data_IF_508455972856
#
_entry.id   IF_508455972856
#
_cell.length_a   1.000
_cell.length_b   1.000
_cell.length_c   1.000
_cell.angle_alpha   90.00
_cell.angle_beta   90.00
_cell.angle_gamma   90.00
#
_symmetry.space_group_name_H-M   'P 1'
#
loop_
_entity.id
_entity.type
_entity.pdbx_description
1 polymer ?
#
# COMPACT_ATOMS: atom_id res chain seq x y z
N UNK A 1 -4.74 12.92 16.73
CA UNK A 1 -5.51 13.58 16.62
C UNK A 1 -6.86 13.04 16.95
N UNK A 2 -7.86 14.59 17.46
CA UNK A 2 -9.13 14.28 17.96
C UNK A 2 -9.85 14.36 16.58
N UNK A 3 -11.28 13.51 16.62
CA UNK A 3 -12.07 13.06 15.34
C UNK A 3 -12.68 14.47 14.98
N UNK A 4 -12.34 16.04 15.12
CA UNK A 4 -12.81 17.15 14.51
C UNK A 4 -11.34 17.47 13.62
N UNK A 5 -10.14 17.18 14.20
CA UNK A 5 -9.44 17.50 13.13
C UNK A 5 -9.59 16.76 12.12
N UNK A 6 -9.79 15.03 12.21
CA UNK A 6 -9.67 14.44 11.27
C UNK A 6 -11.37 14.84 10.14
N UNK A 7 -12.27 15.66 10.97
CA UNK A 7 -13.26 15.82 10.41
C UNK A 7 -13.06 17.10 9.48
N UNK A 8 -12.13 17.92 9.99
CA UNK A 8 -11.30 19.13 9.07
C UNK A 8 -10.73 18.78 7.91
N UNK A 9 -10.00 17.14 7.80
CA UNK A 9 -8.93 17.30 6.46
C UNK A 9 -9.77 16.96 5.87
N UNK A 10 -11.32 15.64 6.13
CA UNK A 10 -12.09 15.38 5.30
C UNK A 10 -12.70 16.31 4.25
N UNK A 11 -12.66 17.54 5.45
CA UNK A 11 -13.89 18.51 4.44
C UNK A 11 -12.93 19.85 3.70
N UNK A 12 -11.52 19.56 3.29
CA UNK A 12 -10.68 20.34 2.51
C UNK A 12 -9.97 19.14 1.87
N UNK A 13 -9.72 18.00 1.55
CA UNK A 13 -9.67 17.03 0.36
C UNK A 13 -10.74 16.46 -0.05
N UNK A 14 -10.67 16.57 -1.35
CA UNK A 14 -11.63 15.67 -2.22
C UNK A 14 -11.04 14.13 -1.91
N UNK A 15 -12.51 13.57 -1.62
CA UNK A 15 -12.71 12.07 -1.27
C UNK A 15 -12.68 12.15 -0.40
N UNK A 16 -12.14 10.70 0.30
CA UNK A 16 -12.35 10.29 1.92
C UNK A 16 -11.51 9.99 2.84
N UNK A 17 -11.07 10.54 3.62
CA UNK A 17 -10.00 9.90 4.11
C UNK A 17 -10.26 8.46 4.38
N UNK A 18 -9.41 7.92 4.44
CA UNK A 18 -8.74 6.19 4.26
C UNK A 18 -9.23 5.79 6.26
N UNK A 19 -9.84 4.67 6.11
CA UNK A 19 -10.41 4.46 7.83
C UNK A 19 -8.65 3.68 8.38
N UNK A 20 -7.95 3.17 7.92
CA UNK A 20 -6.68 3.04 7.94
C UNK A 20 -5.89 4.04 9.00
N UNK A 21 -5.53 5.15 8.15
CA UNK A 21 -5.44 6.10 8.34
C UNK A 21 -5.68 7.13 9.23
N UNK A 22 -7.07 6.79 9.39
CA UNK A 22 -7.55 7.90 10.69
C UNK A 22 -7.60 7.21 12.00
N UNK A 23 -7.41 6.23 11.95
CA UNK A 23 -6.56 5.20 13.12
C UNK A 23 -5.32 5.97 13.87
N UNK A 24 -4.40 5.47 12.96
CA UNK A 24 -2.87 5.85 12.47
C UNK A 24 -2.62 7.42 13.22
N UNK A 25 -3.50 8.23 12.69
CA UNK A 25 -3.97 9.65 13.29
C UNK A 25 -4.58 9.61 14.77
N UNK A 26 -5.47 8.93 15.28
CA UNK A 26 -5.80 8.90 16.54
C UNK A 26 -5.31 8.36 17.37
N UNK A 27 -3.85 7.32 17.39
CA UNK A 27 -2.65 7.53 18.22
C UNK A 27 -2.12 7.89 18.00
N UNK A 28 -1.28 8.59 16.94
CA UNK A 28 -0.13 10.07 16.94
C UNK A 28 -0.97 10.51 15.72
N UNK A 29 -0.79 12.34 15.96
CA UNK A 29 -1.26 13.72 15.11
C UNK A 29 0.14 13.75 14.16
N UNK A 30 1.01 13.08 13.14
CA UNK A 30 2.38 12.91 12.39
C UNK A 30 2.74 12.48 13.42
N UNK A 31 4.04 11.54 12.60
CA UNK A 31 5.09 10.82 13.28
C UNK A 31 6.75 10.91 12.51
N UNK A 32 7.64 10.93 13.09
CA UNK A 32 9.05 9.91 12.45
C UNK A 32 9.22 8.77 12.86
N UNK A 33 9.06 7.77 11.93
CA UNK A 33 9.50 6.57 12.10
C UNK A 33 10.41 6.14 11.11
N UNK A 34 11.41 5.63 11.60
CA UNK A 34 13.34 5.57 10.81
C UNK A 34 13.18 7.28 9.81
N UNK A 35 13.40 6.99 8.55
CA UNK A 35 13.38 8.14 7.45
C UNK A 35 12.36 8.55 6.83
N UNK A 36 11.14 8.23 7.04
CA UNK A 36 9.61 9.16 6.94
C UNK A 36 9.05 9.67 7.94
N UNK A 37 8.50 10.56 7.41
CA UNK A 37 7.33 11.59 8.03
C UNK A 37 6.39 11.46 8.13
N UNK A 38 5.27 11.34 8.65
CA UNK A 38 3.96 11.15 8.57
C UNK A 38 3.46 12.33 9.17
N UNK A 39 2.33 12.95 7.86
CA UNK A 39 1.85 14.14 8.18
C UNK A 39 0.77 14.28 9.03
N UNK A 40 0.61 14.97 10.04
CA UNK A 40 -0.21 15.24 10.79
C UNK A 40 -0.97 15.86 10.14
N UNK A 41 -2.76 15.76 10.73
CA UNK A 41 -3.65 16.63 10.17
C UNK A 41 -3.95 18.08 9.65
N UNK A 42 -2.88 19.03 10.08
CA UNK A 42 -2.70 20.24 9.55
C UNK A 42 -1.79 20.06 8.39
N UNK A 43 -0.55 19.47 8.36
CA UNK A 43 0.65 19.22 7.66
C UNK A 43 -0.03 18.65 6.23
N UNK A 44 -0.98 17.84 6.18
CA UNK A 44 -2.05 16.73 5.50
C UNK A 44 -2.36 18.37 4.62
N UNK A 45 -3.19 19.06 5.03
CA UNK A 45 -4.05 20.18 4.03
C UNK A 45 -3.10 20.98 3.97
N UNK A 46 -1.88 21.20 4.16
CA UNK A 46 -0.67 22.33 3.62
C UNK A 46 -0.21 21.47 2.50
N UNK A 47 -0.32 19.99 2.80
CA UNK A 47 0.48 19.52 1.35
C UNK A 47 -0.09 18.95 0.49
N UNK A 48 -1.30 18.76 0.95
CA UNK A 48 -2.96 18.84 -0.13
C UNK A 48 -3.05 20.02 -1.24
N UNK A 49 -2.50 21.04 -0.39
CA UNK A 49 -2.61 22.33 -1.31
C UNK A 49 -1.66 22.28 -2.07
N UNK A 50 -0.43 22.37 -1.51
CA UNK A 50 0.59 22.39 -2.12
C UNK A 50 0.99 21.95 -2.89
N UNK A 51 0.98 20.47 -3.16
CA UNK A 51 1.30 20.17 -4.37
C UNK A 51 -0.41 20.05 -5.87
N UNK A 52 -1.18 20.74 -5.09
CA UNK A 52 -2.24 20.94 -5.83
C UNK A 52 -2.87 20.06 -5.71
N UNK A 53 -3.42 18.75 -5.31
CA UNK A 53 -3.84 17.43 -5.41
C UNK A 53 -5.36 17.41 -5.82
N UNK A 54 -5.83 17.99 -5.51
CA UNK A 54 -6.88 18.63 -5.60
C UNK A 54 -7.28 18.55 -7.46
N UNK A 55 -6.60 19.21 -7.88
CA UNK A 55 -6.20 19.60 -9.52
C UNK A 55 -5.36 18.11 -10.16
N UNK A 56 -4.77 17.73 -9.80
CA UNK A 56 -3.36 16.55 -10.18
C UNK A 56 -3.40 15.45 -10.19
N UNK A 57 -3.64 15.11 -8.64
CA UNK A 57 -4.18 13.82 -8.43
C UNK A 57 -5.28 13.74 -7.68
N UNK A 58 -6.89 13.94 -7.56
CA UNK A 58 -8.05 13.99 -7.13
C UNK A 58 -8.07 12.76 -6.48
N UNK A 59 -7.80 11.77 -6.82
CA UNK A 59 -7.72 9.83 -6.12
C UNK A 59 -7.27 9.63 -4.79
N UNK A 60 -5.82 10.73 -4.71
CA UNK A 60 -4.80 10.35 -3.75
C UNK A 60 -4.74 11.56 -2.58
N UNK A 61 -4.30 11.04 -1.44
CA UNK A 61 -3.96 11.63 -0.35
C UNK A 61 -2.57 11.52 0.11
N UNK A 62 -1.70 12.93 -0.08
CA UNK A 62 -0.54 12.47 0.82
C UNK A 62 -0.89 12.70 2.06
N UNK A 63 0.15 11.56 2.41
CA UNK A 63 -0.18 11.17 3.77
C UNK A 63 1.90 11.39 4.69
N UNK A 64 1.94 11.90 3.87
CA UNK A 64 3.67 11.56 4.91
C UNK A 64 4.79 11.92 3.25
N UNK A 65 6.31 11.78 3.57
CA UNK A 65 7.40 11.89 2.78
C UNK A 65 8.16 11.05 3.18
N UNK A 66 9.32 10.94 2.62
CA UNK A 66 10.24 10.13 2.56
C UNK A 66 12.00 11.14 3.59
N UNK A 67 11.24 12.70 4.00
CA UNK A 67 12.50 13.36 3.94
C UNK A 67 13.60 13.89 2.61
N UNK A 68 12.82 13.21 1.56
CA UNK A 68 13.62 13.63 0.36
C UNK A 68 12.60 14.06 -1.12
N UNK A 69 12.95 13.60 -2.24
CA UNK A 69 12.12 14.03 -3.28
C UNK A 69 10.42 12.75 -3.19
N UNK A 70 10.44 11.64 -2.59
CA UNK A 70 9.35 10.84 -2.86
C UNK A 70 7.98 10.84 -1.41
N UNK A 71 6.85 11.84 -2.47
CA UNK A 71 5.33 11.95 -1.07
C UNK A 71 5.12 10.42 -1.17
N UNK A 72 4.39 10.16 0.22
CA UNK A 72 3.86 9.06 0.61
C UNK A 72 2.62 8.93 0.27
N UNK A 73 1.61 8.74 -0.65
CA UNK A 73 0.54 8.61 -0.92
C UNK A 73 -0.31 7.67 -0.42
N UNK A 74 -1.60 7.49 -0.24
CA UNK A 74 -2.66 6.50 -0.26
C UNK A 74 -4.28 7.38 -1.16
N UNK A 75 -4.49 6.31 -1.74
CA UNK A 75 -6.22 6.35 -2.05
C UNK A 75 -7.07 7.08 -1.54
N UNK A 76 -7.74 7.91 -1.84
CA UNK A 76 -8.95 8.77 -1.07
C UNK A 76 -10.29 8.13 -0.90
N UNK A 77 -10.14 6.81 -0.68
CA UNK A 77 -11.44 6.29 -0.75
C UNK A 77 -11.60 5.40 0.97
N UNK A 78 -12.70 5.41 1.31
CA UNK A 78 -12.48 4.98 3.05
C UNK A 78 -12.14 3.80 3.01
N UNK A 79 -11.85 2.40 2.33
CA UNK A 79 -11.24 1.54 2.54
C UNK A 79 -9.95 1.12 1.79
N UNK A 80 -9.12 2.33 1.29
CA UNK A 80 -8.48 2.23 1.29
C UNK A 80 -6.84 1.52 2.45
N UNK A 81 -6.54 0.79 2.04
CA UNK A 81 -5.21 0.50 3.21
C UNK A 81 -3.47 0.00 2.01
N UNK A 82 -4.23 0.37 1.01
CA UNK A 82 -2.35 0.65 0.17
C UNK A 82 -2.19 2.01 0.37
N UNK A 83 -1.05 2.34 0.27
CA UNK A 83 0.26 3.30 0.23
C UNK A 83 1.12 3.20 -0.75
N UNK A 84 1.95 4.26 -1.32
CA UNK A 84 2.84 4.30 -2.30
C UNK A 84 3.93 5.11 -2.09
N UNK A 85 4.88 5.28 -3.20
CA UNK A 85 5.72 6.29 -3.02
C UNK A 85 5.68 6.76 -4.18
N UNK A 86 5.74 8.21 -4.54
CA UNK A 86 5.39 8.99 -5.83
C UNK A 86 6.59 10.53 -5.47
N UNK A 87 7.07 10.11 -6.52
CA UNK A 87 8.14 11.34 -6.90
C UNK A 87 7.63 12.59 -6.73
N UNK A 88 8.01 13.71 -6.45
CA UNK A 88 7.54 14.62 -5.87
C UNK A 88 7.11 16.08 -7.29
N UNK A 89 8.16 15.49 -7.98
CA UNK A 89 8.43 16.26 -9.44
C UNK A 89 7.35 15.27 -10.85
N UNK A 90 6.68 14.11 -9.95
CA UNK A 90 5.79 13.11 -11.13
C UNK A 90 4.56 13.47 -10.56
N UNK A 91 3.96 14.45 -9.64
CA UNK A 91 2.50 14.78 -9.13
C UNK A 91 2.04 14.79 -10.10
N UNK A 92 0.54 14.48 -10.78
CA UNK A 92 -0.03 14.67 -12.02
C UNK A 92 0.31 14.29 -13.08
N UNK A 93 1.59 13.29 -13.15
CA UNK A 93 1.93 12.80 -14.41
C UNK A 93 1.83 11.04 -14.35
N UNK A 94 2.20 10.74 -13.14
CA UNK A 94 1.75 8.99 -12.94
C UNK A 94 1.72 8.87 -11.50
N UNK A 95 1.44 7.56 -11.75
CA UNK A 95 0.58 7.07 -10.63
C UNK A 95 1.91 6.02 -9.59
N UNK A 96 2.28 5.52 -8.50
CA UNK A 96 3.00 5.08 -7.61
C UNK A 96 3.23 4.08 -8.71
N UNK A 97 4.62 3.41 -8.63
CA UNK A 97 4.91 2.27 -9.18
C UNK A 97 4.79 1.02 -7.83
N UNK A 98 5.07 1.24 -6.94
CA UNK A 98 4.96 0.53 -6.18
C UNK A 98 3.61 0.62 -4.52
N UNK A 99 3.02 -0.57 -4.32
CA UNK A 99 1.73 -0.70 -3.69
C UNK A 99 2.45 -1.63 -2.72
N UNK A 100 2.10 -1.16 -1.41
CA UNK A 100 2.06 -1.82 -0.26
C UNK A 100 1.32 -0.93 0.84
N UNK A 101 0.69 -2.64 1.90
CA UNK A 101 -0.12 -2.39 2.88
C UNK A 101 0.21 -1.31 3.88
N UNK A 102 -0.25 -0.48 4.41
CA UNK A 102 -0.09 0.45 4.78
C UNK A 102 0.10 0.20 6.14
N UNK A 103 -0.65 -0.59 6.83
CA UNK A 103 -0.76 -1.90 8.70
C UNK A 103 0.29 -2.33 8.39
N UNK A 104 0.83 -3.33 7.57
CA UNK A 104 2.12 -4.03 7.58
C UNK A 104 3.26 -3.19 7.60
N UNK A 105 3.23 -2.21 6.61
CA UNK A 105 4.29 -1.82 6.38
C UNK A 105 4.58 -1.19 7.64
N UNK A 106 4.09 -0.08 8.63
CA UNK A 106 3.85 0.09 9.17
C UNK A 106 4.39 -0.67 11.16
N UNK A 107 3.70 -1.92 11.05
CA UNK A 107 3.85 -2.64 12.03
C UNK A 107 5.63 -3.41 12.11
N UNK A 108 5.79 -3.19 10.62
CA UNK A 108 7.70 -3.81 10.38
C UNK A 108 8.56 -2.49 10.56
N UNK A 109 8.07 -1.46 11.13
CA UNK A 109 8.95 -0.70 11.42
C UNK A 109 9.46 0.31 10.46
N UNK A 110 8.29 0.44 9.23
CA UNK A 110 8.57 1.02 7.68
C UNK A 110 10.09 1.08 7.03
N UNK A 111 10.45 -0.36 7.26
CA UNK A 111 11.06 -0.87 6.39
C UNK A 111 10.76 -0.90 5.29
N UNK A 112 11.62 -0.13 4.26
CA UNK A 112 11.46 -0.75 2.14
C UNK A 112 12.28 -1.99 2.45
N UNK A 113 11.94 -2.82 1.43
CA UNK A 113 12.34 -4.29 1.17
C UNK A 113 13.75 -3.51 0.45
N UNK A 114 15.09 -3.69 1.24
CA UNK A 114 15.84 -3.65 0.14
C UNK A 114 16.01 -4.22 -1.38
N UNK A 115 15.82 -3.75 -2.26
CA UNK A 115 16.58 -4.71 -3.11
C UNK A 115 18.11 -5.05 -2.94
N UNK A 116 18.21 -6.18 -2.85
CA UNK A 116 19.05 -7.25 -2.30
C UNK A 116 19.47 -7.00 -3.85
N UNK A 117 20.43 -5.49 -4.64
CA UNK A 117 21.26 -6.03 -6.00
C UNK A 117 21.57 -7.32 -6.33
N UNK A 118 21.77 -8.45 -5.94
CA UNK A 118 22.02 -9.74 -6.37
C UNK A 118 21.21 -10.64 -5.85
N UNK A 119 19.93 -10.16 -5.56
CA UNK A 119 18.51 -11.17 -6.33
C UNK A 119 17.99 -11.76 -7.66
N UNK A 120 18.16 -12.61 -8.33
CA UNK A 120 17.53 -13.08 -9.05
C UNK A 120 16.00 -12.48 -9.28
N UNK A 121 15.80 -12.31 -10.52
CA UNK A 121 14.35 -11.78 -10.37
C UNK A 121 13.69 -13.39 -11.05
N UNK A 122 12.51 -13.33 -10.18
CA UNK A 122 11.90 -14.80 -10.54
C UNK A 122 9.75 -14.75 -10.53
N UNK A 123 9.26 -16.00 -10.52
CA UNK A 123 7.93 -16.12 -10.67
C UNK A 123 7.09 -16.60 -9.52
N UNK A 124 6.22 -15.55 -8.77
CA UNK A 124 5.48 -16.76 -8.24
C UNK A 124 4.62 -17.37 -8.50
N UNK A 125 4.13 -18.67 -8.02
CA UNK A 125 3.18 -19.25 -8.83
C UNK A 125 2.26 -20.23 -7.31
N UNK A 126 0.92 -20.26 -7.36
CA UNK A 126 0.36 -21.14 -6.77
C UNK A 126 -0.05 -21.97 -7.65
N UNK A 127 0.83 -23.52 -6.53
CA UNK A 127 1.16 -24.56 -7.11
C UNK A 127 0.20 -25.56 -6.26
N UNK A 128 -0.70 -25.17 -5.52
CA UNK A 128 -1.61 -25.80 -4.40
C UNK A 128 -2.64 -24.82 -4.53
N UNK A 129 -4.04 -25.52 -4.09
CA UNK A 129 -5.02 -24.81 -3.64
C UNK A 129 -5.71 -25.77 -1.93
N UNK A 130 -5.21 -24.93 -1.20
CA UNK A 130 -5.97 -25.20 0.28
C UNK A 130 -7.21 -25.66 0.74
N UNK A 131 -7.72 -26.40 1.46
CA UNK A 131 -9.85 -26.39 1.90
C UNK A 131 -10.21 -25.28 1.66
N UNK A 132 -9.56 -24.06 2.33
CA UNK A 132 -9.84 -22.54 2.68
C UNK A 132 -9.74 -21.73 1.55
N UNK A 133 -9.86 -22.39 0.17
CA UNK A 133 -9.59 -21.46 -0.91
C UNK A 133 -9.86 -20.18 -1.01
N UNK A 134 -11.28 -19.89 -0.40
CA UNK A 134 -11.59 -18.07 -1.06
C UNK A 134 -10.78 -17.73 0.53
N UNK A 135 -10.51 -17.88 1.69
CA UNK A 135 -9.62 -17.63 2.17
C UNK A 135 -8.07 -17.45 1.87
N UNK A 136 -7.62 -18.62 1.52
CA UNK A 136 -6.42 -18.12 0.43
C UNK A 136 -6.02 -17.17 -0.40
N UNK A 137 -7.07 -17.05 -1.55
CA UNK A 137 -7.26 -16.17 -2.80
C UNK A 137 -7.34 -14.99 -2.46
N UNK A 138 -7.82 -14.61 -1.08
CA UNK A 138 -8.36 -13.50 -0.92
C UNK A 138 -6.81 -12.74 0.35
N UNK A 139 -6.19 -13.46 0.66
CA UNK A 139 -5.10 -13.59 1.79
C UNK A 139 -3.87 -13.42 0.23
N UNK A 140 -3.84 -14.15 -0.84
CA UNK A 140 -3.33 -13.53 -1.70
C UNK A 140 -3.13 -12.51 -2.44
N UNK A 141 -4.26 -12.47 -2.69
CA UNK A 141 -4.75 -10.66 -3.22
C UNK A 141 -4.01 -9.89 -2.73
N UNK A 142 -4.54 -9.89 -0.99
CA UNK A 142 -3.89 -8.79 -0.21
C UNK A 142 -2.46 -8.50 0.23
N UNK A 143 -1.63 -9.97 0.17
CA UNK A 143 -0.15 -10.31 0.41
C UNK A 143 1.00 -9.64 -0.55
N UNK A 144 0.27 -10.09 -1.94
CA UNK A 144 0.43 -9.96 -3.32
C UNK A 144 0.19 -8.57 -4.21
N UNK A 145 -0.67 -7.78 -3.29
CA UNK A 145 -1.11 -6.61 -3.97
C UNK A 145 -1.70 -6.81 -5.54
N UNK A 146 -2.36 -8.03 -6.29
CA UNK A 146 -2.83 -8.37 -6.91
C UNK A 146 -4.31 -7.38 -7.37
N UNK A 147 -4.06 -6.93 -8.29
CA UNK A 147 -5.20 -5.97 -8.84
C UNK A 147 -5.95 -6.74 -9.86
N UNK A 148 -6.78 -7.47 -8.83
CA UNK A 148 -7.84 -8.60 -9.44
C UNK A 148 -9.07 -8.97 -8.64
N UNK A 149 -10.16 -9.32 -8.49
CA UNK A 149 -11.23 -9.49 -7.81
C UNK A 149 -10.48 -10.89 -7.33
N UNK A 150 -11.07 -11.29 -6.36
CA UNK A 150 -11.10 -12.67 -5.67
C UNK A 150 -11.96 -13.73 -6.47
N UNK A 151 -13.14 -13.30 -7.12
CA UNK A 151 -13.93 -14.08 -8.09
C UNK A 151 -13.19 -14.32 -9.33
N UNK A 152 -12.43 -13.04 -9.49
CA UNK A 152 -11.71 -13.73 -10.66
C UNK A 152 -10.45 -14.39 -11.01
N UNK A 153 -9.92 -13.86 -9.60
CA UNK A 153 -8.70 -14.95 -9.15
C UNK A 153 -9.14 -16.61 -9.15
N UNK A 154 -10.34 -16.85 -8.17
CA UNK A 154 -10.36 -17.95 -8.06
C UNK A 154 -11.13 -18.57 -9.18
N UNK A 155 -11.74 -17.97 -10.27
CA UNK A 155 -11.38 -18.70 -11.79
C UNK A 155 -10.55 -19.28 -12.31
N UNK A 156 -9.18 -18.17 -12.37
CA UNK A 156 -8.40 -18.03 -13.18
C UNK A 156 -6.91 -19.41 -12.28
N UNK A 157 -7.36 -19.72 -11.15
CA UNK A 157 -5.90 -20.86 -10.67
C UNK A 157 -6.77 -22.22 -10.69
N UNK A 158 -8.41 -22.17 -11.53
CA UNK A 158 -8.28 -23.65 -11.68
C UNK A 158 -7.74 -24.61 -12.52
N UNK A 159 -6.49 -23.94 -13.28
CA UNK A 159 -5.46 -24.91 -13.81
C UNK A 159 -4.09 -24.18 -12.82
N UNK A 160 -3.68 -25.62 -12.40
CA UNK A 160 -2.37 -25.20 -11.59
C UNK A 160 -1.12 -25.84 -12.56
N UNK A 161 0.01 -25.02 -12.95
CA UNK A 161 0.32 -24.19 -11.21
C UNK A 161 -0.02 -22.68 -12.08
N UNK A 162 -0.13 -21.90 -11.11
CA UNK A 162 -1.46 -20.48 -11.80
C UNK A 162 -0.10 -19.14 -11.60
N UNK A 163 0.59 -18.52 -12.23
CA UNK A 163 1.81 -17.46 -12.32
C UNK A 163 0.83 -16.05 -11.63
N UNK A 164 1.05 -15.77 -10.60
CA UNK A 164 0.27 -14.35 -9.77
C UNK A 164 1.33 -13.05 -9.72
N UNK A 165 2.64 -13.33 -10.32
CA UNK A 165 3.72 -12.32 -9.99
C UNK A 165 4.56 -12.81 -11.36
N UNK A 166 5.12 -12.31 -11.97
CA UNK A 166 6.10 -12.14 -12.80
C UNK A 166 7.43 -11.01 -12.20
N UNK A 167 8.42 -11.17 -12.63
CA UNK A 167 9.67 -10.20 -12.66
C UNK A 167 10.08 -9.81 -11.47
N UNK A 168 9.44 -10.35 -10.12
CA UNK A 168 9.60 -10.08 -8.75
C UNK A 168 11.30 -10.82 -8.09
N UNK A 169 11.73 -9.56 -7.47
CA UNK A 169 13.27 -10.27 -6.64
C UNK A 169 12.77 -11.94 -6.07
N UNK A 170 12.98 -12.76 -5.73
CA UNK A 170 13.19 -13.85 -5.22
C UNK A 170 13.05 -13.57 -3.78
N UNK A 171 14.07 -12.58 -3.08
CA UNK A 171 14.13 -12.48 -1.55
C UNK A 171 12.99 -11.56 -1.50
N UNK A 172 12.44 -11.13 -1.90
CA UNK A 172 11.07 -10.25 -2.11
C UNK A 172 10.12 -11.11 -2.07
N UNK A 173 10.03 -12.25 -2.85
CA UNK A 173 8.63 -13.31 -3.18
C UNK A 173 8.56 -13.93 -1.91
N UNK A 174 9.81 -14.42 -1.07
CA UNK A 174 10.25 -15.20 0.12
C UNK A 174 9.21 -14.91 1.41
N UNK A 175 9.67 -13.20 0.81
CA UNK A 175 9.13 -12.74 2.63
C UNK A 175 7.21 -12.58 2.53
N UNK A 176 7.12 -12.53 1.21
CA UNK A 176 5.46 -12.28 1.16
C UNK A 176 5.21 -13.71 1.20
N UNK A 177 5.77 -14.72 0.97
CA UNK A 177 5.27 -16.28 1.03
C UNK A 177 5.14 -16.15 2.45
N UNK A 178 6.56 -16.16 3.18
CA UNK A 178 6.59 -15.82 5.18
C UNK A 178 5.06 -15.59 5.78
N UNK A 179 4.68 -14.22 4.76
CA UNK A 179 3.52 -13.72 5.61
C UNK A 179 2.37 -14.40 5.33
N UNK A 180 2.23 -15.39 4.61
CA UNK A 180 0.94 -16.19 3.87
C UNK A 180 0.63 -17.14 4.90
N UNK A 181 -0.63 -17.68 5.78
CA UNK A 181 -1.18 -18.32 6.45
C UNK A 181 -0.90 -19.83 5.82
N UNK A 182 -0.76 -19.59 4.55
CA UNK A 182 -0.49 -20.89 3.36
C UNK A 182 0.70 -21.20 2.38
N UNK A 183 1.89 -21.06 2.85
CA UNK A 183 3.40 -20.92 2.27
C UNK A 183 3.74 -22.12 1.67
N UNK A 184 3.09 -23.29 1.92
CA UNK A 184 3.50 -24.41 1.43
C UNK A 184 2.27 -24.88 0.15
N UNK A 185 1.87 -23.52 -0.83
CA UNK A 185 0.97 -23.44 -1.85
C UNK A 185 1.33 -22.95 -3.18
N UNK A 186 2.77 -21.90 -2.41
CA UNK A 186 3.60 -21.22 -3.50
C UNK A 186 4.89 -22.11 -3.45
#
# INVERSE_FOLDING_TARGET
>A
AIDEDIHLVNNQIKGILPDVYKEFLKITNGAVLNEYVFYSTKEMIEMYKCHDFSNNMPEYISIGNNNGDWELVIKATKDATLCGFLDAGSIGISDPDEWFDFRLWINEGCKMFEEDDNSDLGKVYIIKLPKEKLKFLAETKRIFFLNISTGLLYKKVNTLPYVIMEDIYISKADTYIEQTSFPECY
#
